data_IF_128479241649
#
_entry.id   IF_128479241649
#
_cell.length_a   1.000
_cell.length_b   1.000
_cell.length_c   1.000
_cell.angle_alpha   90.00
_cell.angle_beta   90.00
_cell.angle_gamma   90.00
#
_symmetry.space_group_name_H-M   'P 1'
#
loop_
_entity.id
_entity.type
_entity.pdbx_description
1 polymer ?
#
# COMPACT_ATOMS: atom_id res chain seq x y z
N UNK A 1 4.73 13.55 2.34
CA UNK A 1 3.35 14.16 2.39
C UNK A 1 3.11 13.32 3.15
N UNK A 2 3.34 12.17 3.19
CA UNK A 2 2.58 10.78 4.23
C UNK A 2 3.78 11.20 5.22
N UNK A 3 3.17 10.90 6.46
CA UNK A 3 4.09 11.66 7.63
C UNK A 3 4.29 10.18 8.34
N UNK A 4 3.48 9.02 8.38
CA UNK A 4 3.28 8.50 9.32
C UNK A 4 2.69 6.96 8.53
N UNK A 5 3.37 5.92 8.72
CA UNK A 5 2.49 4.56 8.67
C UNK A 5 2.15 3.72 9.94
N UNK A 6 0.34 2.88 10.26
CA UNK A 6 0.36 2.50 11.01
C UNK A 6 -0.31 1.42 11.05
N UNK A 7 0.58 -0.12 10.99
CA UNK A 7 -0.30 -1.33 11.13
C UNK A 7 -1.12 -1.37 12.37
N UNK A 8 -2.29 -1.68 12.65
CA UNK A 8 -2.59 -2.11 14.17
C UNK A 8 -3.58 -3.46 13.85
N UNK A 9 -3.51 -4.21 14.70
CA UNK A 9 -4.65 -5.61 14.97
C UNK A 9 -6.05 -4.84 15.16
N UNK A 10 -7.27 -5.30 14.66
CA UNK A 10 -7.96 -5.44 15.46
C UNK A 10 -8.10 -5.75 16.67
N UNK A 11 -9.96 -6.12 17.71
CA UNK A 11 -9.70 -6.69 19.60
C UNK A 11 -8.88 -7.86 19.16
N UNK A 12 -8.76 -8.98 17.99
CA UNK A 12 -7.97 -10.03 17.84
C UNK A 12 -7.64 -10.43 16.88
N UNK A 13 -6.06 -10.78 16.57
CA UNK A 13 -5.56 -11.11 15.46
C UNK A 13 -6.06 -12.17 14.31
N UNK A 14 -6.80 -12.46 15.35
CA UNK A 14 -7.80 -13.71 14.36
C UNK A 14 -9.26 -12.98 13.40
N UNK A 15 -9.44 -11.43 13.81
CA UNK A 15 -10.48 -10.87 13.31
C UNK A 15 -9.86 -9.96 12.21
N UNK A 16 -8.75 -9.58 12.03
CA UNK A 16 -8.28 -8.92 10.95
C UNK A 16 -7.36 -7.80 11.57
N UNK A 17 -6.65 -6.89 10.59
CA UNK A 17 -6.12 -6.24 10.93
C UNK A 17 -6.51 -4.52 9.81
N UNK A 18 -5.84 -3.24 10.37
CA UNK A 18 -5.99 -2.22 8.97
C UNK A 18 -4.90 -1.35 9.11
N UNK A 19 -4.35 -0.81 7.90
CA UNK A 19 -3.22 -0.50 8.11
C UNK A 19 -3.87 1.43 7.72
N UNK A 20 -2.92 2.27 8.34
CA UNK A 20 -3.56 3.37 8.17
C UNK A 20 -2.47 4.49 7.64
N UNK A 21 -2.04 5.22 6.75
CA UNK A 21 -1.41 5.95 5.92
C UNK A 21 -2.09 7.53 6.81
N UNK A 22 -1.03 8.04 7.29
CA UNK A 22 -1.03 9.13 7.80
C UNK A 22 -0.59 10.46 6.59
N UNK A 23 -1.35 11.53 6.52
CA UNK A 23 -0.79 12.62 5.66
C UNK A 23 -1.03 13.85 6.40
N UNK A 24 -0.14 15.03 6.27
CA UNK A 24 -0.06 16.46 6.11
C UNK A 24 -1.00 16.83 4.87
N UNK A 25 -1.39 18.01 5.28
CA UNK A 25 -2.00 18.90 3.85
C UNK A 25 -1.15 18.68 2.60
N UNK A 26 -1.94 18.39 1.81
CA UNK A 26 -1.16 18.24 0.58
C UNK A 26 -2.52 18.93 -0.75
N UNK A 27 -1.23 19.00 -2.01
CA UNK A 27 -2.16 19.69 -3.00
C UNK A 27 -3.11 18.36 -3.92
N UNK A 28 -2.85 17.22 -3.36
CA UNK A 28 -3.97 16.47 -4.39
C UNK A 28 -4.97 15.70 -3.77
N UNK A 29 -5.09 15.64 -2.49
CA UNK A 29 -6.09 15.12 -1.81
C UNK A 29 -6.56 15.55 -0.30
N UNK A 30 -7.64 15.75 -0.13
CA UNK A 30 -8.23 16.40 1.07
C UNK A 30 -7.97 15.33 2.73
N UNK A 31 -7.89 14.13 2.30
CA UNK A 31 -7.70 12.86 3.39
C UNK A 31 -6.39 12.84 4.13
N UNK A 32 -6.56 13.43 5.07
CA UNK A 32 -5.15 13.07 6.54
C UNK A 32 -4.49 11.99 6.81
N UNK A 33 -5.97 10.68 6.77
CA UNK A 33 -5.39 9.40 6.79
C UNK A 33 -6.21 8.54 5.83
N UNK A 34 -5.76 7.97 5.20
CA UNK A 34 -6.45 6.94 4.47
C UNK A 34 -5.82 5.58 5.00
N UNK A 35 -6.95 4.72 4.91
CA UNK A 35 -6.79 3.09 5.93
C UNK A 35 -7.33 2.26 4.84
N UNK A 36 -6.67 1.73 4.77
CA UNK A 36 -6.77 -0.18 4.41
C UNK A 36 -7.48 -0.97 5.31
N UNK A 37 -8.52 -1.74 5.53
CA UNK A 37 -9.08 -2.41 6.34
C UNK A 37 -9.25 -4.04 6.10
N UNK A 38 -8.84 -4.70 6.34
CA UNK A 38 -9.05 -6.55 6.37
C UNK A 38 -9.82 -6.59 7.49
N UNK A 39 -10.79 -7.38 7.28
CA UNK A 39 -11.67 -8.22 8.63
C UNK A 39 -12.38 -9.57 8.04
N UNK A 40 -12.18 -10.18 9.16
CA UNK A 40 -13.27 -11.83 8.85
C UNK A 40 -14.61 -11.15 9.07
N UNK A 41 -15.51 -11.50 7.78
CA UNK A 41 -17.06 -11.70 8.16
C UNK A 41 -17.42 -12.48 8.50
N UNK A 42 -19.16 -12.68 9.19
CA UNK A 42 -19.44 -14.17 9.85
C UNK A 42 -19.25 -15.09 8.99
N UNK A 43 -18.97 -15.18 7.65
CA UNK A 43 -18.72 -16.38 7.59
C UNK A 43 -17.25 -16.87 7.11
N UNK A 44 -16.76 -16.33 8.01
CA UNK A 44 -14.85 -16.44 8.22
C UNK A 44 -14.41 -16.15 6.87
N UNK A 45 -15.06 -15.62 5.85
CA UNK A 45 -14.05 -14.81 4.85
C UNK A 45 -13.75 -13.67 4.35
N UNK A 46 -12.43 -13.50 4.24
CA UNK A 46 -11.67 -12.42 4.84
C UNK A 46 -12.72 -11.01 3.51
N UNK A 47 -12.73 -10.22 4.24
CA UNK A 47 -13.06 -8.81 3.10
C UNK A 47 -12.16 -7.87 3.52
N UNK A 48 -12.12 -6.86 2.76
CA UNK A 48 -11.20 -5.75 2.65
C UNK A 48 -12.21 -4.27 2.31
N UNK A 49 -11.90 -3.31 3.01
CA UNK A 49 -12.89 -2.06 3.08
C UNK A 49 -11.63 -0.97 2.95
N UNK A 50 -11.63 0.03 2.36
CA UNK A 50 -10.81 1.47 2.39
C UNK A 50 -11.86 2.74 2.60
N UNK A 51 -11.15 3.85 3.45
CA UNK A 51 -11.34 5.01 3.53
C UNK A 51 -11.67 5.42 1.44
N UNK A 52 -12.51 6.10 1.12
CA UNK A 52 -12.26 6.70 -0.27
C UNK A 52 -11.78 7.95 -0.23
N UNK A 53 -10.95 7.91 -0.84
CA UNK A 53 -9.78 8.97 -1.35
C UNK A 53 -10.33 10.25 -1.94
N UNK A 54 -10.11 11.46 -1.50
CA UNK A 54 -11.16 12.31 -1.42
C UNK A 54 -10.10 13.74 -2.38
N UNK A 55 -9.78 13.53 -3.50
CA UNK A 55 -9.37 13.92 -4.78
C UNK A 55 -9.97 15.59 -4.70
N UNK A 56 -8.29 16.30 -5.16
CA UNK A 56 -8.94 17.68 -5.88
C UNK A 56 -8.74 17.23 -7.12
N UNK A 57 -9.75 18.59 -7.56
CA UNK A 57 -9.81 18.63 -9.16
C UNK A 57 -8.76 18.53 -10.07
N UNK A 58 -8.83 17.32 -10.69
CA UNK A 58 -7.69 17.41 -11.67
C UNK A 58 -6.84 15.79 -11.01
N UNK A 59 -6.72 16.02 -10.06
CA UNK A 59 -5.55 14.89 -9.30
C UNK A 59 -5.58 13.50 -9.04
N UNK A 60 -7.43 12.66 -9.35
CA UNK A 60 -7.10 11.71 -9.66
C UNK A 60 -6.56 11.11 -10.55
N UNK A 61 -5.75 9.87 -10.36
CA UNK A 61 -5.32 9.19 -10.81
C UNK A 61 -6.03 8.42 -12.18
N UNK A 62 -5.88 9.02 -13.17
CA UNK A 62 -6.58 8.86 -14.74
C UNK A 62 -6.33 7.18 -15.13
N UNK A 63 -7.38 6.41 -15.20
CA UNK A 63 -7.61 5.28 -15.40
C UNK A 63 -7.62 5.14 -17.14
N UNK A 64 -5.54 5.19 -17.75
CA UNK A 64 -6.07 5.73 -18.74
C UNK A 64 -6.63 4.95 -19.83
N UNK A 65 -7.69 4.64 -20.67
CA UNK A 65 -8.42 3.61 -21.75
C UNK A 65 -7.75 3.93 -23.16
N UNK A 66 -6.23 4.03 -22.90
CA UNK A 66 -5.34 3.99 -24.43
C UNK A 66 -5.41 2.54 -24.17
N UNK A 67 -5.60 1.81 -25.78
CA UNK A 67 -5.48 0.08 -26.12
C UNK A 67 -4.29 -0.22 -25.74
N UNK A 68 -3.11 0.29 -25.24
CA UNK A 68 -2.05 -0.41 -25.20
C UNK A 68 -1.58 0.09 -24.19
N UNK A 69 -0.91 -0.28 -23.33
CA UNK A 69 0.20 -0.09 -21.78
C UNK A 69 -0.30 -0.98 -20.77
N UNK A 70 0.60 -2.31 -20.67
CA UNK A 70 0.43 -2.29 -19.33
C UNK A 70 1.22 -1.04 -18.32
N UNK A 71 0.92 -1.50 -16.88
CA UNK A 71 1.22 -0.48 -15.78
C UNK A 71 1.26 0.85 -15.90
N UNK A 72 0.53 1.47 -15.82
CA UNK A 72 -0.46 3.10 -14.84
C UNK A 72 -1.05 2.34 -13.87
N UNK A 73 -0.62 1.06 -13.01
CA UNK A 73 -0.90 1.07 -11.43
C UNK A 73 -0.23 2.29 -10.53
N UNK A 74 -1.69 3.35 -10.57
CA UNK A 74 -0.93 3.89 -8.84
C UNK A 74 -0.93 3.09 -7.77
N UNK A 75 -0.40 3.37 -6.99
CA UNK A 75 -0.62 3.32 -5.45
C UNK A 75 -1.61 3.18 -5.46
N UNK A 76 -2.50 4.10 -5.32
CA UNK A 76 -4.27 4.34 -4.72
C UNK A 76 -5.02 4.10 -5.65
N UNK A 77 -4.72 3.22 -6.93
CA UNK A 77 -5.51 2.18 -7.17
C UNK A 77 -6.12 1.05 -6.29
N UNK A 78 -5.13 0.28 -5.32
CA UNK A 78 -5.11 -0.24 -4.75
C UNK A 78 -6.11 -0.22 -3.63
N UNK A 79 -6.11 1.27 -2.81
CA UNK A 79 -7.83 1.05 -2.12
C UNK A 79 -8.79 0.74 -2.71
N UNK A 80 -9.15 1.50 -3.73
CA UNK A 80 -10.29 0.96 -4.62
C UNK A 80 -10.20 -0.75 -4.90
N UNK A 81 -9.63 -1.15 -4.91
CA UNK A 81 -9.33 -2.70 -5.10
C UNK A 81 -9.05 -4.03 -4.11
N UNK A 82 -10.71 -4.55 -4.05
CA UNK A 82 -11.29 -5.25 -3.04
C UNK A 82 -11.78 -6.81 -3.27
N UNK A 83 -11.42 -7.44 -4.53
CA UNK A 83 -11.82 -8.23 -4.86
C UNK A 83 -11.32 -9.65 -4.64
N UNK A 84 -9.49 -9.64 -4.15
CA UNK A 84 -9.26 -10.42 -3.67
C UNK A 84 -8.04 -10.29 -2.35
N UNK A 85 -8.80 -10.39 -1.25
CA UNK A 85 -8.15 -9.63 -0.19
C UNK A 85 -7.00 -11.14 0.62
N UNK A 86 -7.61 -12.24 0.46
CA UNK A 86 -7.12 -13.32 0.42
C UNK A 86 -5.13 -13.46 -0.18
N UNK A 87 -5.16 -12.73 -1.50
CA UNK A 87 -4.26 -12.46 -2.28
C UNK A 87 -3.46 -11.20 -2.57
N UNK A 88 -3.73 -10.55 -1.16
CA UNK A 88 -3.35 -9.03 -1.68
C UNK A 88 -1.76 -8.58 -1.42
N UNK A 89 -0.84 -9.00 -2.60
CA UNK A 89 0.62 -8.83 -2.10
C UNK A 89 0.95 -7.76 -1.08
N UNK A 90 0.15 -6.29 -1.70
CA UNK A 90 0.81 -4.87 -1.04
C UNK A 90 0.68 -5.28 0.65
N UNK A 91 -0.87 -5.58 0.80
CA UNK A 91 -1.39 -5.71 1.94
C UNK A 91 -0.53 -7.01 2.83
N UNK A 92 0.36 -8.12 1.67
CA UNK A 92 1.21 -8.78 2.54
C UNK A 92 2.67 -8.48 2.54
N UNK A 93 3.19 -7.77 1.85
CA UNK A 93 4.49 -6.71 2.04
C UNK A 93 4.01 -5.86 3.26
N UNK A 94 3.32 -4.80 3.34
CA UNK A 94 3.55 -4.01 4.31
C UNK A 94 3.55 -4.50 5.83
N UNK A 95 2.23 -5.30 5.35
CA UNK A 95 2.15 -5.73 7.23
C UNK A 95 3.23 -6.95 7.62
N UNK A 96 3.90 -7.90 6.82
CA UNK A 96 5.07 -9.06 7.42
C UNK A 96 6.00 -8.52 7.01
N UNK A 97 6.63 -7.67 6.22
CA UNK A 97 8.06 -7.61 5.86
C UNK A 97 8.11 -5.51 5.82
N UNK A 98 7.72 -5.05 5.52
CA UNK A 98 8.07 -3.47 5.81
C UNK A 98 7.35 -3.05 6.82
N UNK A 99 6.15 -3.13 7.15
CA UNK A 99 5.86 -3.45 9.11
C UNK A 99 6.84 -3.62 10.05
N UNK A 100 7.26 -5.04 9.73
CA UNK A 100 8.32 -5.70 10.59
C UNK A 100 9.88 -4.82 10.94
N UNK A 101 10.76 -4.63 9.75
CA UNK A 101 11.80 -3.56 9.62
C UNK A 101 11.56 -2.83 8.69
N UNK A 102 11.08 -1.60 8.53
CA UNK A 102 11.43 -0.25 7.37
C UNK A 102 12.11 -0.18 7.47
N UNK A 103 13.41 0.20 8.64
CA UNK A 103 14.80 0.91 8.81
C UNK A 103 15.54 -0.18 7.50
N UNK A 104 15.39 -1.31 7.67
CA UNK A 104 16.43 -1.74 6.45
C UNK A 104 16.33 -1.24 5.17
N UNK A 105 14.82 -1.30 4.37
CA UNK A 105 14.28 -0.66 3.35
C UNK A 105 14.43 0.77 3.25
N UNK A 106 15.00 1.89 4.44
CA UNK A 106 15.20 3.13 4.97
C UNK A 106 16.85 3.09 4.11
N UNK A 107 17.83 2.23 5.17
CA UNK A 107 18.64 2.27 5.09
C UNK A 107 19.46 1.58 3.60
N UNK A 108 18.77 0.60 2.74
CA UNK A 108 19.48 0.00 1.63
C UNK A 108 18.99 1.40 0.50
N UNK A 109 18.41 2.37 0.64
CA UNK A 109 18.23 3.40 -0.24
C UNK A 109 19.73 4.09 -0.60
N UNK A 110 20.42 4.51 0.67
CA UNK A 110 21.42 5.32 0.92
C UNK A 110 22.78 4.73 -0.12
N UNK A 111 22.71 3.48 0.18
CA UNK A 111 24.06 2.46 -0.71
C UNK A 111 23.96 1.01 -1.18
N UNK A 112 22.84 0.70 -0.85
CA UNK A 112 22.77 -0.87 -0.78
C UNK A 112 22.20 -1.22 -2.05
N UNK A 113 21.12 -0.42 -2.91
CA UNK A 113 20.71 -1.23 -4.29
C UNK A 113 21.70 -0.81 -5.34
N UNK A 114 22.65 0.48 -5.47
CA UNK A 114 23.71 0.22 -6.50
C UNK A 114 24.77 -0.93 -6.56
N UNK A 115 25.07 -1.43 -5.10
CA UNK A 115 26.22 -2.27 -5.07
C UNK A 115 25.73 -3.79 -5.37
N UNK A 116 24.33 -4.10 -4.86
CA UNK A 116 23.49 -5.45 -5.30
C UNK A 116 23.33 -5.65 -7.22
N UNK A 117 23.20 -4.50 -7.80
CA UNK A 117 23.07 -4.37 -9.05
C UNK A 117 23.95 -5.06 -9.81
N UNK A 118 25.86 -4.73 -9.09
CA UNK A 118 26.87 -4.56 -9.44
C UNK A 118 27.54 -5.84 -9.59
N UNK A 119 26.42 -7.06 -8.67
CA UNK A 119 27.41 -7.83 -8.12
C UNK A 119 26.58 -9.05 -9.16
N UNK A 120 25.20 -9.12 -8.91
CA UNK A 120 24.22 -9.38 -10.12
C UNK A 120 24.66 -9.29 -11.58
N UNK A 121 25.27 -8.19 -12.07
CA UNK A 121 25.95 -8.45 -13.50
C UNK A 121 27.12 -8.80 -13.81
N UNK A 122 27.78 -8.95 -12.21
CA UNK A 122 29.13 -9.73 -12.42
C UNK A 122 28.74 -11.22 -12.52
N UNK A 123 27.79 -11.91 -11.85
CA UNK A 123 27.34 -13.48 -11.60
C UNK A 123 26.67 -14.00 -13.48
N UNK A 124 26.18 -13.29 -14.19
CA UNK A 124 25.81 -13.80 -15.40
C UNK A 124 27.18 -13.35 -16.27
#
# INVERSE_FOLDING_TARGET
YLTNLQVQDLRHISMGYKMKLYFQTNPYFTNMVIVKEFQRNRSGRLVSHSTPIRWHRGQEPQARRHKNQDTNHSFFSWFSNHSLPEADRIAEIIKNDLWVNPLRYYMMGEGGYRANKKKQEKEE
#
